data_IF_287865669114
#
_entry.id   IF_287865669114
#
_cell.length_a   1.000
_cell.length_b   1.000
_cell.length_c   1.000
_cell.angle_alpha   90.00
_cell.angle_beta   90.00
_cell.angle_gamma   90.00
#
_symmetry.space_group_name_H-M   'P 1'
#
loop_
_entity.id
_entity.type
_entity.pdbx_description
1 polymer ?
#
# COMPACT_ATOMS: atom_id res chain seq x y z
N UNK A 1 -30.45 -26.85 4.59
CA UNK A 1 -29.86 -25.78 4.19
C UNK A 1 -30.76 -24.76 4.68
N UNK A 2 -30.07 -23.93 6.16
CA UNK A 2 -30.63 -22.96 6.63
C UNK A 2 -30.59 -21.60 5.69
N UNK A 3 -32.05 -20.88 5.48
CA UNK A 3 -32.19 -19.99 4.41
C UNK A 3 -31.47 -18.24 5.21
N UNK A 4 -31.06 -18.23 4.18
CA UNK A 4 -30.23 -17.01 4.92
C UNK A 4 -31.12 -15.77 4.91
N UNK A 5 -31.29 -15.29 6.18
CA UNK A 5 -32.94 -14.48 6.63
C UNK A 5 -32.25 -12.77 6.95
N UNK A 6 -30.92 -13.12 6.57
CA UNK A 6 -29.66 -11.70 6.35
C UNK A 6 -30.90 -10.64 5.42
N UNK A 7 -30.99 -9.62 6.55
CA UNK A 7 -31.82 -8.17 5.44
C UNK A 7 -30.75 -7.66 5.23
N UNK A 8 -29.71 -7.63 5.36
CA UNK A 8 -28.41 -6.64 5.14
C UNK A 8 -28.00 -6.38 3.82
N UNK A 9 -26.83 -5.89 3.43
CA UNK A 9 -26.12 -5.74 2.48
C UNK A 9 -24.52 -6.90 2.66
N UNK A 10 -23.99 -7.39 2.14
CA UNK A 10 -22.55 -7.92 1.90
C UNK A 10 -21.63 -7.14 0.86
N UNK A 11 -21.06 -6.05 1.06
CA UNK A 11 -19.92 -5.63 1.13
C UNK A 11 -18.21 -6.19 0.74
N UNK A 12 -17.86 -6.19 0.11
CA UNK A 12 -16.48 -6.98 0.19
C UNK A 12 -15.17 -5.45 -0.61
N UNK A 13 -14.66 -5.28 0.73
CA UNK A 13 -13.56 -4.59 0.76
C UNK A 13 -12.33 -4.74 0.65
N UNK A 14 -11.63 -4.26 -0.69
CA UNK A 14 -10.48 -4.34 -0.86
C UNK A 14 -9.94 -3.04 -1.20
N UNK A 15 -8.51 -3.30 -1.68
CA UNK A 15 -7.41 -1.81 -1.36
C UNK A 15 -6.11 -2.40 -1.74
N UNK A 16 -5.21 -1.75 -2.82
CA UNK A 16 -3.84 -1.98 -2.30
C UNK A 16 -3.41 -2.91 -3.43
N UNK A 17 -4.00 -2.87 -4.73
CA UNK A 17 -3.72 -3.95 -5.49
C UNK A 17 -2.27 -3.79 -6.42
N UNK A 18 -2.23 -2.87 -6.68
CA UNK A 18 -1.00 -2.73 -7.37
C UNK A 18 -0.30 -3.28 -8.17
N UNK A 19 -0.93 -3.68 -9.31
CA UNK A 19 -1.25 -4.01 -10.60
C UNK A 19 0.21 -4.05 -11.25
N UNK A 20 0.99 -4.40 -11.80
CA UNK A 20 2.42 -4.72 -12.11
C UNK A 20 3.40 -4.25 -11.17
N UNK A 21 3.11 -4.24 -10.03
CA UNK A 21 4.31 -4.14 -9.17
C UNK A 21 4.99 -5.59 -9.38
N UNK A 22 6.80 -5.63 -8.78
CA UNK A 22 7.44 -6.47 -8.86
C UNK A 22 8.00 -6.61 -7.12
N UNK A 23 8.30 -7.61 -6.99
CA UNK A 23 9.19 -7.49 -5.14
C UNK A 23 10.71 -8.34 -5.74
N UNK A 24 11.63 -6.91 -5.81
CA UNK A 24 13.14 -7.76 -5.98
C UNK A 24 13.32 -8.21 -7.07
N UNK A 25 12.63 -7.77 -8.12
CA UNK A 25 12.65 -8.13 -9.50
C UNK A 25 12.03 -9.23 -10.52
N UNK A 26 11.12 -9.98 -9.19
CA UNK A 26 9.82 -11.12 -9.66
C UNK A 26 8.88 -10.24 -9.91
N UNK A 27 8.44 -10.67 -11.14
CA UNK A 27 7.35 -10.00 -11.47
C UNK A 27 6.19 -11.20 -10.50
N UNK A 28 4.95 -10.18 -10.48
CA UNK A 28 4.02 -10.39 -9.39
C UNK A 28 2.25 -10.55 -10.17
N UNK A 29 2.51 -10.50 -11.26
CA UNK A 29 1.51 -10.88 -12.29
C UNK A 29 0.54 -11.83 -12.39
N UNK A 30 1.50 -13.16 -11.90
CA UNK A 30 0.57 -14.52 -11.92
C UNK A 30 0.19 -14.25 -10.64
N UNK A 31 0.51 -13.87 -9.53
CA UNK A 31 0.28 -13.59 -8.06
C UNK A 31 -1.42 -12.70 -8.21
N UNK A 32 -0.61 -11.61 -8.65
CA UNK A 32 -2.30 -10.85 -9.58
C UNK A 32 -3.32 -11.34 -9.96
N UNK A 33 -3.11 -12.03 -10.96
CA UNK A 33 -4.24 -13.08 -11.30
C UNK A 33 -5.15 -13.86 -10.41
N UNK A 34 -4.28 -14.63 -9.59
CA UNK A 34 -4.72 -15.65 -8.74
C UNK A 34 -5.41 -15.39 -7.38
N UNK A 35 -5.22 -14.13 -7.20
CA UNK A 35 -6.04 -12.81 -6.47
C UNK A 35 -7.37 -12.97 -6.60
N UNK A 36 -6.95 -11.87 -7.96
CA UNK A 36 -8.31 -11.59 -8.98
C UNK A 36 -9.07 -12.70 -9.23
N UNK A 37 -8.80 -13.67 -9.45
CA UNK A 37 -9.82 -14.83 -9.65
C UNK A 37 -10.15 -15.94 -8.70
N UNK A 38 -9.69 -15.68 -6.96
CA UNK A 38 -9.96 -15.36 -6.42
C UNK A 38 -11.21 -14.86 -5.80
N UNK A 39 -10.96 -13.34 -5.92
CA UNK A 39 -12.12 -12.41 -5.46
C UNK A 39 -13.01 -12.39 -6.43
N UNK A 40 -13.04 -12.86 -7.95
CA UNK A 40 -14.04 -13.13 -8.27
C UNK A 40 -14.97 -14.15 -7.62
N UNK A 41 -14.63 -15.60 -7.70
CA UNK A 41 -14.93 -16.59 -6.94
C UNK A 41 -15.47 -16.43 -5.57
N UNK A 42 -15.04 -16.00 -4.87
CA UNK A 42 -15.51 -15.03 -3.40
C UNK A 42 -16.97 -14.44 -3.35
N UNK A 43 -17.04 -13.29 -4.22
CA UNK A 43 -17.91 -12.52 -4.74
C UNK A 43 -19.42 -13.48 -5.29
N UNK A 44 -19.05 -14.33 -6.08
CA UNK A 44 -20.37 -15.66 -6.52
C UNK A 44 -20.60 -16.35 -4.83
N UNK A 45 -19.88 -16.96 -4.15
CA UNK A 45 -19.91 -17.69 -3.11
C UNK A 45 -20.71 -17.15 -2.05
N UNK A 46 -20.22 -15.88 -1.72
CA UNK A 46 -20.59 -14.97 -0.40
C UNK A 46 -22.18 -14.08 -1.16
N UNK A 47 -22.29 -14.32 -2.11
CA UNK A 47 -23.09 -13.15 -3.06
C UNK A 47 -23.17 -11.84 -2.63
N UNK A 48 -21.79 -11.38 -2.79
CA UNK A 48 -21.55 -9.65 -2.57
C UNK A 48 -22.32 -8.93 -3.50
N UNK A 49 -23.15 -8.00 -2.96
CA UNK A 49 -23.66 -7.01 -3.37
C UNK A 49 -23.05 -5.71 -4.29
N UNK A 50 -22.08 -5.72 -3.49
CA UNK A 50 -20.71 -4.95 -4.25
C UNK A 50 -19.18 -4.82 -3.70
N UNK A 51 -18.53 -4.51 -4.71
CA UNK A 51 -17.05 -4.74 -4.25
C UNK A 51 -16.71 -3.24 -4.18
N UNK A 52 -15.95 -2.95 -2.88
CA UNK A 52 -15.34 -1.64 -2.72
C UNK A 52 -13.62 -1.81 -3.28
N UNK A 53 -13.05 -1.10 -4.17
CA UNK A 53 -11.37 -1.26 -4.44
C UNK A 53 -10.93 0.32 -3.83
N UNK A 54 -10.38 0.22 -2.82
CA UNK A 54 -9.69 1.74 -1.99
C UNK A 54 -8.35 2.13 -2.67
N UNK A 55 -8.41 2.33 -3.73
CA UNK A 55 -7.34 2.86 -4.66
C UNK A 55 -6.05 1.88 -4.46
N UNK A 56 -4.84 2.69 -5.07
CA UNK A 56 -3.69 1.94 -5.61
C UNK A 56 -3.96 0.55 -6.37
N UNK A 57 -5.23 0.77 -7.34
CA UNK A 57 -5.03 -0.09 -8.31
C UNK A 57 -4.31 -0.81 -9.22
N UNK A 58 -3.09 0.10 -9.36
CA UNK A 58 -1.77 0.57 -10.26
C UNK A 58 -0.73 0.33 -9.29
N UNK A 59 0.59 -0.12 -9.65
CA UNK A 59 1.46 0.56 -8.76
C UNK A 59 2.50 1.52 -9.25
N UNK A 60 2.00 2.16 -10.55
CA UNK A 60 2.32 3.45 -11.25
C UNK A 60 1.30 4.37 -12.10
N UNK A 61 1.31 5.34 -12.36
CA UNK A 61 0.26 5.98 -13.28
C UNK A 61 0.72 5.69 -14.43
N UNK A 62 1.66 5.23 -14.93
CA UNK A 62 1.69 4.72 -16.35
C UNK A 62 1.99 3.12 -16.12
N UNK A 63 0.61 2.47 -15.89
CA UNK A 63 0.72 0.64 -15.60
C UNK A 63 1.43 0.00 -16.86
N UNK A 64 1.95 -1.08 -16.83
CA UNK A 64 2.11 -2.20 -18.00
C UNK A 64 0.80 -2.45 -18.73
N UNK A 65 1.25 -2.90 -20.04
CA UNK A 65 -0.42 -2.96 -20.86
C UNK A 65 -1.08 -4.19 -20.21
N UNK A 66 -0.09 -5.44 -20.06
CA UNK A 66 -0.77 -6.62 -19.01
C UNK A 66 -1.77 -6.03 -18.21
N UNK A 67 -1.48 -5.20 -16.66
CA UNK A 67 -1.73 -4.61 -15.90
C UNK A 67 -3.21 -4.47 -15.89
N UNK A 68 -3.19 -3.15 -17.47
CA UNK A 68 -4.60 -2.97 -18.22
C UNK A 68 -5.67 -3.65 -18.45
N UNK A 69 -5.07 -5.43 -18.96
CA UNK A 69 -5.64 -6.22 -19.75
C UNK A 69 -6.53 -7.00 -18.44
N UNK A 70 -5.41 -7.08 -17.12
CA UNK A 70 -5.41 -8.07 -16.10
C UNK A 70 -6.46 -7.15 -15.60
N UNK A 71 -6.69 -5.93 -15.17
CA UNK A 71 -7.66 -5.03 -14.80
C UNK A 71 -9.15 -5.09 -15.32
N UNK A 72 -9.26 -4.52 -16.59
CA UNK A 72 -10.13 -4.93 -17.44
C UNK A 72 -10.63 -5.84 -17.31
N UNK A 73 -9.89 -7.62 -17.47
CA UNK A 73 -11.24 -8.47 -17.82
C UNK A 73 -11.25 -8.82 -16.48
N UNK A 74 -10.87 -8.56 -15.58
CA UNK A 74 -11.60 -8.64 -13.84
C UNK A 74 -12.71 -7.89 -13.65
N UNK A 75 -12.57 -6.64 -13.89
CA UNK A 75 -13.77 -5.54 -13.66
C UNK A 75 -15.07 -6.27 -14.82
N UNK A 76 -14.70 -6.52 -15.71
CA UNK A 76 -15.70 -7.13 -16.46
C UNK A 76 -16.86 -8.31 -15.97
N UNK A 77 -15.41 -9.57 -15.35
CA UNK A 77 -16.40 -10.51 -14.73
C UNK A 77 -16.91 -10.27 -13.26
N UNK A 78 -16.46 -9.45 -12.47
CA UNK A 78 -16.87 -8.67 -11.57
C UNK A 78 -17.98 -8.57 -11.46
N UNK A 79 -18.57 -7.31 -12.76
CA UNK A 79 -19.45 -6.71 -12.96
C UNK A 79 -20.65 -7.40 -13.35
N UNK A 80 -20.24 -8.95 -13.94
CA UNK A 80 -21.32 -9.95 -14.48
C UNK A 80 -22.14 -10.12 -13.05
N UNK A 81 -21.52 -10.42 -11.41
CA UNK A 81 -22.09 -10.42 -10.34
C UNK A 81 -22.53 -9.88 -9.58
N UNK A 82 -21.41 -8.30 -9.30
CA UNK A 82 -21.68 -7.73 -8.42
C UNK A 82 -21.89 -5.78 -8.91
N UNK A 83 -21.56 -5.09 -8.35
CA UNK A 83 -21.67 -3.84 -8.20
C UNK A 83 -20.08 -3.37 -7.90
N UNK A 84 -19.28 -2.67 -8.59
CA UNK A 84 -17.88 -2.21 -8.63
C UNK A 84 -17.98 -1.01 -8.28
N UNK A 85 -17.44 -0.16 -7.59
CA UNK A 85 -17.25 0.86 -7.07
C UNK A 85 -15.29 1.21 -6.93
N UNK A 86 -14.84 2.02 -7.67
CA UNK A 86 -13.40 1.82 -7.42
C UNK A 86 -12.88 3.84 -7.23
N UNK A 87 -11.53 3.64 -6.53
CA UNK A 87 -11.70 5.14 -6.72
C UNK A 87 -9.67 4.81 -7.01
N UNK A 88 -9.04 5.97 -7.04
CA UNK A 88 -7.46 5.82 -7.39
C UNK A 88 -6.75 6.79 -6.16
N UNK A 89 -5.80 5.56 -5.99
CA UNK A 89 -4.79 6.02 -5.15
C UNK A 89 -3.75 7.07 -5.49
N UNK A 90 -2.80 6.86 -4.49
CA UNK A 90 -1.56 8.04 -4.62
C UNK A 90 -0.88 7.67 -5.89
N UNK A 91 -0.69 6.25 -5.94
CA UNK A 91 0.02 4.91 -6.94
C UNK A 91 -0.65 5.63 -8.67
N UNK A 92 -1.87 5.89 -8.53
CA UNK A 92 -2.64 6.02 -10.07
C UNK A 92 -2.10 6.99 -10.65
N UNK A 93 -2.97 7.12 -11.63
CA UNK A 93 -3.41 8.31 -12.52
C UNK A 93 -4.95 8.53 -12.50
N UNK A 94 -5.58 9.26 -11.71
CA UNK A 94 -6.87 9.68 -11.69
C UNK A 94 -7.62 9.70 -13.17
N UNK A 95 -6.64 10.54 -13.43
CA UNK A 95 -7.11 11.13 -15.14
C UNK A 95 -7.46 9.04 -15.75
N UNK A 96 -6.25 8.32 -15.97
CA UNK A 96 -6.04 7.33 -17.18
C UNK A 96 -7.21 6.38 -16.27
N UNK A 97 -7.01 6.20 -14.94
CA UNK A 97 -8.34 5.21 -14.89
C UNK A 97 -9.37 5.97 -14.52
N UNK A 98 -9.93 6.93 -14.46
CA UNK A 98 -11.18 7.49 -14.49
C UNK A 98 -10.97 7.25 -16.56
N UNK A 99 -10.63 7.03 -16.93
CA UNK A 99 -11.07 7.06 -18.42
C UNK A 99 -12.25 6.18 -19.12
N UNK A 100 -12.99 6.78 -19.31
CA UNK A 100 -14.21 6.12 -19.93
C UNK A 100 -15.04 6.22 -18.73
N UNK A 101 -14.90 6.76 -17.21
CA UNK A 101 -15.97 6.55 -16.10
C UNK A 101 -17.21 7.11 -16.43
N UNK A 102 -17.46 8.26 -17.50
CA UNK A 102 -18.45 8.80 -18.30
C UNK A 102 -19.71 7.89 -18.44
N UNK A 103 -18.74 6.99 -19.15
CA UNK A 103 -19.73 5.73 -19.95
C UNK A 103 -19.91 4.48 -19.28
N UNK A 104 -19.02 4.37 -17.99
CA UNK A 104 -20.07 3.09 -17.25
C UNK A 104 -21.61 3.28 -16.97
N UNK A 105 -22.06 2.06 -17.02
CA UNK A 105 -23.68 2.29 -16.01
C UNK A 105 -23.31 1.28 -15.16
N UNK A 106 -24.93 1.05 -14.12
CA UNK A 106 -25.28 0.72 -13.30
C UNK A 106 -24.26 -0.37 -12.49
N UNK A 107 -23.74 -1.16 -12.80
CA UNK A 107 -22.38 -2.38 -12.11
C UNK A 107 -20.92 -1.70 -11.95
N UNK A 108 -20.52 -0.39 -13.08
CA UNK A 108 -19.05 0.13 -12.51
C UNK A 108 -19.30 1.48 -12.29
N UNK A 109 -18.40 1.71 -11.27
CA UNK A 109 -18.78 3.18 -10.49
C UNK A 109 -16.46 3.37 -10.35
N UNK A 110 -16.54 4.46 -11.88
CA UNK A 110 -15.18 4.79 -11.42
C UNK A 110 -15.13 6.20 -10.92
N UNK A 111 -14.49 6.21 -9.55
CA UNK A 111 -14.87 7.91 -8.74
C UNK A 111 -13.18 8.61 -8.62
N UNK A 112 -13.27 8.94 -10.12
CA UNK A 112 -11.87 9.74 -9.94
C UNK A 112 -11.80 11.17 -9.88
N UNK A 113 -12.90 11.95 -9.50
CA UNK A 113 -12.75 13.11 -9.67
C UNK A 113 -13.16 13.56 -8.62
N UNK A 114 -12.73 14.67 -7.88
CA UNK A 114 -12.84 15.72 -6.95
C UNK A 114 -14.22 16.29 -6.98
N UNK A 115 -14.72 16.12 -7.89
CA UNK A 115 -15.85 17.31 -7.85
C UNK A 115 -16.76 16.56 -7.88
N UNK A 116 -16.96 15.28 -8.44
CA UNK A 116 -17.89 13.65 -7.44
C UNK A 116 -18.18 13.23 -6.22
N UNK A 117 -17.46 14.18 -5.70
CA UNK A 117 -17.16 13.74 -4.31
C UNK A 117 -18.46 13.42 -3.33
N UNK A 118 -19.26 14.16 -3.28
CA UNK A 118 -20.91 14.40 -2.66
C UNK A 118 -21.79 13.90 -3.82
N UNK A 119 -21.51 12.73 -5.37
CA UNK A 119 -22.32 11.91 -5.56
C UNK A 119 -22.16 10.71 -5.16
N UNK A 120 -22.97 10.06 -4.44
CA UNK A 120 -22.98 9.01 -3.45
C UNK A 120 -23.12 7.97 -4.86
N UNK A 121 -22.74 6.87 -5.13
CA UNK A 121 -23.06 5.10 -5.95
C UNK A 121 -24.35 4.88 -4.97
N UNK A 122 -25.35 4.38 -5.52
CA UNK A 122 -26.67 4.08 -5.04
C UNK A 122 -26.44 2.69 -4.97
N UNK A 123 -26.68 2.13 -3.83
CA UNK A 123 -26.86 0.51 -4.04
C UNK A 123 -27.82 0.59 -4.35
N UNK A 124 -28.93 -0.56 -4.46
CA UNK A 124 -29.97 -1.01 -4.51
C UNK A 124 -30.13 -1.71 -3.42
N UNK A 125 -31.64 -1.99 -2.50
CA UNK A 125 -31.98 -3.19 -1.75
C UNK A 125 -32.11 -4.53 -2.41
N UNK A 126 -33.27 -5.15 -1.81
CA UNK A 126 -33.60 -6.40 -2.64
C UNK A 126 -35.17 -6.15 -2.86
N UNK A 127 -35.86 -4.76 -2.74
CA UNK A 127 -36.98 -4.18 -3.18
C UNK A 127 -36.92 -3.46 -4.12
N UNK A 128 -35.32 -3.14 -4.49
CA UNK A 128 -35.45 -1.98 -5.64
C UNK A 128 -35.35 -0.69 -5.02
N UNK A 129 -35.36 -0.03 -3.88
CA UNK A 129 -35.12 0.98 -2.81
C UNK A 129 -33.22 1.25 -2.82
N UNK A 130 -33.23 2.48 -2.18
CA UNK A 130 -31.72 2.40 -2.13
C UNK A 130 -31.60 2.19 -0.32
N UNK A 131 -30.57 0.82 -0.53
CA UNK A 131 -30.06 0.30 0.44
C UNK A 131 -28.82 0.42 0.85
N UNK A 132 -28.02 1.21 0.39
CA UNK A 132 -27.35 1.80 0.91
C UNK A 132 -26.36 2.81 0.22
N UNK A 133 -25.78 4.17 0.57
CA UNK A 133 -25.13 5.03 -0.11
C UNK A 133 -23.71 4.87 -0.12
N UNK A 134 -22.56 5.07 -1.10
CA UNK A 134 -21.09 4.60 -1.31
C UNK A 134 -20.79 6.30 -1.88
N UNK A 135 -20.22 6.48 -0.72
CA UNK A 135 -19.00 7.55 -1.02
C UNK A 135 -17.93 7.26 -1.44
N UNK A 136 -16.73 7.86 -2.24
CA UNK A 136 -15.88 7.80 -3.06
C UNK A 136 -15.01 8.48 -3.22
N UNK A 137 -13.74 8.98 -2.30
CA UNK A 137 -12.97 9.93 -2.42
C UNK A 137 -11.82 9.65 -3.14
N UNK A 138 -11.33 10.05 -4.23
CA UNK A 138 -10.05 10.03 -4.62
C UNK A 138 -9.15 10.31 -4.02
N UNK A 139 -7.62 10.14 -4.06
CA UNK A 139 -7.01 10.46 -3.35
C UNK A 139 -6.91 11.86 -3.18
N UNK A 140 -6.37 12.30 -1.94
CA UNK A 140 -6.21 13.99 -2.16
C UNK A 140 -5.12 14.47 -1.67
N UNK A 141 -4.57 14.00 -2.76
CA UNK A 141 -2.98 15.49 -3.01
C UNK A 141 -3.33 16.56 -2.45
N UNK A 142 -3.13 16.99 -1.44
CA UNK A 142 -3.15 18.67 -0.58
C UNK A 142 -2.99 19.79 -2.42
N UNK A 143 -1.54 19.11 -2.98
CA UNK A 143 -1.01 20.14 -3.62
C UNK A 143 -2.28 20.57 -5.21
N UNK A 144 -2.64 19.69 -5.51
CA UNK A 144 -3.58 18.93 -6.77
C UNK A 144 -5.07 19.33 -6.64
N UNK A 145 -5.32 18.87 -4.89
CA UNK A 145 -7.18 19.31 -4.75
C UNK A 145 -7.64 20.52 -3.76
N UNK A 146 -6.75 21.34 -3.74
CA UNK A 146 -7.24 22.59 -2.45
C UNK A 146 -7.85 23.27 -3.63
N UNK A 147 -7.81 23.73 -4.47
CA UNK A 147 -8.35 24.54 -5.52
C UNK A 147 -9.94 23.98 -5.79
N UNK A 148 -9.79 22.62 -5.59
CA UNK A 148 -11.07 21.98 -5.91
C UNK A 148 -12.36 22.15 -5.11
N UNK A 149 -11.56 22.30 -3.82
CA UNK A 149 -12.20 22.11 -2.35
C UNK A 149 -12.23 23.49 -2.01
N UNK A 150 -11.92 24.59 -2.59
CA UNK A 150 -12.34 25.61 -2.07
C UNK A 150 -14.03 26.10 -1.71
N UNK A 151 -13.91 26.27 -0.77
CA UNK A 151 -15.57 26.67 0.26
C UNK A 151 -15.59 28.56 0.32
N UNK A 152 -16.60 29.16 -0.12
CA UNK A 152 -17.18 30.49 -0.47
C UNK A 152 -16.77 30.93 1.45
N UNK A 153 -16.22 32.00 1.31
CA UNK A 153 -16.43 32.80 3.05
C UNK A 153 -17.85 33.36 2.92
N UNK A 154 -17.67 34.10 3.79
CA UNK A 154 -18.84 35.12 4.25
C UNK A 154 -19.57 36.01 3.49
N UNK A 155 -18.17 36.54 2.58
CA UNK A 155 -18.53 37.33 1.25
C UNK A 155 -18.69 36.60 -0.08
N UNK A 156 -18.74 35.70 -0.24
CA UNK A 156 -18.53 34.63 -1.26
C UNK A 156 -17.25 34.79 -2.02
N UNK A 157 -16.62 34.76 -1.18
CA UNK A 157 -14.88 34.54 -1.77
C UNK A 157 -14.63 33.36 -1.92
N UNK A 158 -13.74 32.52 -2.66
CA UNK A 158 -13.17 31.21 -2.31
C UNK A 158 -12.26 31.33 -1.87
N UNK A 159 -12.05 30.40 -0.33
CA UNK A 159 -11.25 30.01 0.39
C UNK A 159 -10.67 28.35 0.13
N UNK A 160 -9.27 28.42 0.05
CA UNK A 160 -8.86 27.08 0.31
C UNK A 160 -8.70 26.38 1.57
N UNK A 161 -8.58 25.35 1.61
CA UNK A 161 -8.04 24.47 2.99
C UNK A 161 -6.80 24.24 3.27
N UNK A 162 -6.17 24.54 4.41
CA UNK A 162 -4.86 24.54 4.34
C UNK A 162 -4.05 23.20 3.63
N UNK A 163 -2.78 23.60 3.68
CA UNK A 163 -1.64 22.94 2.72
C UNK A 163 -1.66 21.45 3.72
N UNK A 164 -3.22 20.75 4.06
CA UNK A 164 -2.18 19.01 4.84
C UNK A 164 -3.71 18.25 4.43
N UNK A 165 -3.18 16.95 4.50
CA UNK A 165 -4.00 16.16 4.37
C UNK A 165 -5.81 16.34 5.10
N UNK A 166 -5.07 16.17 6.29
CA UNK A 166 -5.77 16.19 7.43
C UNK A 166 -7.32 17.86 6.97
N UNK A 167 -7.12 18.73 6.11
CA UNK A 167 -8.01 19.90 5.93
C UNK A 167 -8.54 19.74 4.58
N UNK A 168 -7.64 19.06 3.72
CA UNK A 168 -8.21 18.64 2.50
C UNK A 168 -9.49 17.42 2.54
N UNK A 169 -9.21 16.57 3.29
CA UNK A 169 -10.09 15.30 4.06
C UNK A 169 -10.64 15.73 4.87
N UNK A 170 -10.93 16.99 5.36
CA UNK A 170 -12.19 17.37 6.32
C UNK A 170 -13.11 18.74 5.43
N UNK A 171 -12.54 18.70 4.14
CA UNK A 171 -12.85 19.69 3.22
C UNK A 171 -13.90 18.72 2.21
N UNK A 172 -13.79 18.07 1.84
CA UNK A 172 -14.43 16.83 1.07
C UNK A 172 -15.26 16.07 2.09
N UNK A 173 -15.19 15.64 3.64
CA UNK A 173 -16.11 15.18 3.77
C UNK A 173 -17.65 16.58 4.87
N UNK A 174 -16.87 17.55 4.43
CA UNK A 174 -18.17 18.10 4.68
C UNK A 174 -19.31 18.23 3.67
N UNK A 175 -18.71 18.10 2.32
CA UNK A 175 -19.33 18.02 1.23
C UNK A 175 -20.28 16.67 1.69
N UNK A 176 -19.44 15.64 1.53
CA UNK A 176 -20.14 14.06 1.27
C UNK A 176 -21.23 14.70 2.62
N UNK A 177 -21.05 14.84 3.72
CA UNK A 177 -21.97 15.01 4.78
C UNK A 177 -23.41 16.05 4.74
N UNK A 178 -23.07 17.13 4.24
CA UNK A 178 -24.12 17.80 3.31
C UNK A 178 -25.10 17.17 2.35
N UNK A 179 -24.47 16.13 1.43
CA UNK A 179 -25.45 15.33 0.63
C UNK A 179 -26.19 14.51 1.35
N UNK A 180 -25.34 13.63 2.30
CA UNK A 180 -26.10 12.70 3.27
C UNK A 180 -26.60 13.01 3.91
N UNK A 181 -27.26 14.59 4.54
CA UNK A 181 -28.14 15.05 5.22
C UNK A 181 -29.44 15.62 4.53
N UNK A 182 -29.25 15.84 3.41
CA UNK A 182 -30.40 16.47 2.53
C UNK A 182 -30.93 14.87 2.00
N UNK A 183 -30.28 14.17 1.61
CA UNK A 183 -30.96 12.54 0.78
C UNK A 183 -31.40 12.41 2.57
N UNK A 184 -30.90 12.34 3.54
CA UNK A 184 -31.45 11.28 4.53
C UNK A 184 -32.82 12.12 5.10
N UNK A 185 -33.24 13.54 4.76
CA UNK A 185 -33.99 14.36 4.82
C UNK A 185 -35.31 13.64 4.05
N UNK A 186 -34.72 13.73 2.97
CA UNK A 186 -36.35 13.45 1.44
C UNK A 186 -36.92 11.52 2.21
N UNK A 187 -35.77 11.09 2.71
CA UNK A 187 -36.43 9.82 3.05
C UNK A 187 -36.84 9.29 4.25
N UNK A 188 -38.12 8.86 4.40
CA UNK A 188 -38.50 8.37 5.70
C UNK A 188 -38.15 7.50 6.67
N UNK A 189 -36.93 6.64 6.51
CA UNK A 189 -36.30 5.95 7.14
C UNK A 189 -34.59 6.13 6.67
N UNK A 190 -33.87 5.43 7.53
CA UNK A 190 -32.60 6.17 7.65
C UNK A 190 -31.76 4.84 6.71
N UNK A 191 -30.96 5.37 6.06
CA UNK A 191 -29.92 5.12 4.85
C UNK A 191 -28.45 4.93 5.13
N UNK A 192 -27.90 3.85 5.18
CA UNK A 192 -26.75 3.28 5.58
C UNK A 192 -25.57 3.96 4.30
N UNK A 193 -24.59 4.59 5.23
CA UNK A 193 -23.76 5.20 3.97
C UNK A 193 -22.01 5.32 4.59
N UNK A 194 -21.58 4.38 3.25
CA UNK A 194 -20.10 3.92 3.09
C UNK A 194 -19.25 5.03 2.96
N UNK A 195 -17.47 4.79 2.94
CA UNK A 195 -17.06 5.44 2.40
C UNK A 195 -16.03 5.14 1.99
N UNK A 196 -15.15 5.36 0.67
CA UNK A 196 -14.24 4.86 -0.09
C UNK A 196 -13.06 6.15 0.64
N UNK A 197 -11.96 5.74 1.02
CA UNK A 197 -10.98 6.84 1.37
C UNK A 197 -9.73 5.92 1.39
N UNK A 198 -8.75 6.80 0.47
CA UNK A 198 -7.20 6.00 0.25
C UNK A 198 -6.42 7.59 1.43
N UNK A 199 -6.20 7.30 2.46
CA UNK A 199 -5.37 7.92 3.45
C UNK A 199 -4.68 7.47 4.21
N UNK A 200 -3.69 8.13 5.16
CA UNK A 200 -3.08 7.52 6.38
C UNK A 200 -4.07 8.08 7.42
N UNK A 201 -4.39 7.30 7.84
CA UNK A 201 -5.31 7.49 9.11
C UNK A 201 -4.70 7.26 10.44
N UNK A 202 -4.47 8.17 11.36
CA UNK A 202 -3.57 7.90 12.93
C UNK A 202 -4.27 6.80 13.91
N UNK A 203 -3.15 6.52 14.17
CA UNK A 203 -2.96 4.70 14.29
C UNK A 203 -3.01 3.83 13.55
N UNK A 204 -2.88 3.60 12.55
CA UNK A 204 -2.91 2.66 11.45
C UNK A 204 -1.19 2.37 11.66
N UNK A 205 -0.68 1.46 11.48
CA UNK A 205 0.53 0.81 11.54
C UNK A 205 1.20 0.51 9.89
N UNK A 206 1.67 1.41 9.25
CA UNK A 206 2.95 1.26 8.18
C UNK A 206 3.48 0.05 8.10
N UNK A 207 4.08 -0.26 6.74
CA UNK A 207 5.09 -0.98 6.44
C UNK A 207 6.11 -0.29 5.35
N UNK A 208 7.50 -1.00 5.05
CA UNK A 208 7.98 -0.30 4.31
C UNK A 208 7.64 -0.18 2.52
N UNK A 209 6.97 -0.47 2.20
CA UNK A 209 6.24 -0.47 0.82
C UNK A 209 5.66 0.47 0.55
N UNK A 210 4.87 0.90 1.87
CA UNK A 210 4.24 2.43 1.44
C UNK A 210 4.65 3.59 0.47
N UNK A 211 3.99 4.58 -0.07
CA UNK A 211 4.72 5.59 -0.29
C UNK A 211 4.90 6.51 0.22
N UNK A 212 5.58 7.54 0.57
CA UNK A 212 5.79 8.78 1.60
C UNK A 212 4.75 9.43 0.99
N UNK A 213 3.83 10.35 1.46
CA UNK A 213 3.02 10.68 0.88
C UNK A 213 2.50 12.19 1.98
N UNK A 214 4.21 12.31 2.36
CA UNK A 214 4.16 13.62 3.50
C UNK A 214 4.07 15.19 2.83
N UNK A 215 3.25 15.84 3.46
CA UNK A 215 2.97 17.19 3.23
C UNK A 215 3.92 17.96 4.01
N UNK A 216 4.73 19.03 4.18
CA UNK A 216 5.01 19.36 5.30
C UNK A 216 5.59 18.80 6.17
N UNK A 217 5.99 17.23 6.62
CA UNK A 217 6.72 16.76 7.02
C UNK A 217 5.14 15.80 8.52
N UNK A 218 4.03 15.92 7.55
CA UNK A 218 2.59 15.19 8.17
C UNK A 218 2.10 14.86 7.33
N UNK A 219 1.83 13.68 7.48
CA UNK A 219 1.20 12.40 6.18
C UNK A 219 -0.31 11.98 6.38
N UNK A 220 -0.90 12.10 8.06
CA UNK A 220 -2.07 11.50 8.47
C UNK A 220 -2.78 12.29 8.99
N UNK A 221 -4.11 12.07 8.82
CA UNK A 221 -5.54 12.16 8.56
C UNK A 221 -6.34 11.56 10.60
N UNK A 222 -6.02 13.15 11.30
CA UNK A 222 -6.34 11.96 12.36
C UNK A 222 -8.11 11.24 12.27
N UNK A 223 -8.26 10.02 13.26
CA UNK A 223 -9.46 9.30 12.95
C UNK A 223 -10.75 10.25 12.59
N UNK A 224 -11.16 11.28 14.42
CA UNK A 224 -12.01 12.03 14.11
C UNK A 224 -12.35 12.97 12.96
N UNK A 225 -11.79 13.09 12.21
CA UNK A 225 -12.23 14.06 10.95
C UNK A 225 -13.11 13.60 10.47
N UNK A 226 -13.29 11.76 10.27
CA UNK A 226 -14.45 10.99 9.24
C UNK A 226 -15.91 11.65 10.13
N UNK A 227 -15.94 11.99 10.85
CA UNK A 227 -17.23 12.04 12.04
C UNK A 227 -17.67 11.89 12.86
N UNK A 228 -18.74 12.11 13.43
CA UNK A 228 -19.14 11.48 14.62
C UNK A 228 -20.23 9.98 14.09
N UNK A 229 -20.20 8.90 15.29
CA UNK A 229 -21.16 7.93 14.96
C UNK A 229 -22.40 8.19 14.40
N UNK A 230 -22.69 7.23 13.40
CA UNK A 230 -24.30 7.35 12.69
C UNK A 230 -24.20 8.28 11.88
N UNK A 231 -22.92 9.08 11.05
CA UNK A 231 -22.97 10.12 9.97
C UNK A 231 -22.74 8.76 9.42
N UNK A 232 -21.50 8.48 8.90
CA UNK A 232 -20.76 7.16 8.28
C UNK A 232 -20.94 5.82 9.13
N UNK A 233 -21.43 5.02 8.61
CA UNK A 233 -21.25 3.65 8.73
C UNK A 233 -20.36 2.63 9.11
N UNK A 234 -19.64 2.62 7.71
CA UNK A 234 -18.88 2.07 7.68
C UNK A 234 -17.00 2.90 6.78
N UNK A 235 -16.30 3.13 6.48
CA UNK A 235 -14.61 3.65 6.37
C UNK A 235 -14.20 2.71 5.78
N UNK A 236 -14.04 2.47 3.87
CA UNK A 236 -13.19 1.36 3.64
C UNK A 236 -11.99 2.35 3.50
N UNK A 237 -10.67 2.28 4.15
CA UNK A 237 -9.24 2.76 3.92
C UNK A 237 -8.39 1.71 3.07
N UNK A 238 -8.03 2.59 2.28
CA UNK A 238 -6.86 1.90 1.34
C UNK A 238 -5.31 2.81 1.82
N UNK A 239 -4.05 2.67 1.50
CA UNK A 239 -2.87 3.17 1.79
C UNK A 239 -2.18 2.37 2.44
N UNK A 240 -2.60 1.21 3.72
CA UNK A 240 -1.79 0.83 4.37
C UNK A 240 -2.19 -0.81 3.80
N UNK A 241 -0.82 -1.53 3.51
CA UNK A 241 -0.93 -2.66 3.32
C UNK A 241 -1.10 -3.91 4.52
N UNK A 242 -1.59 -3.23 5.92
CA UNK A 242 -1.98 -4.58 6.68
C UNK A 242 -3.00 -4.19 7.26
N UNK A 243 -3.71 -5.32 6.77
CA UNK A 243 -5.32 -5.76 7.33
C UNK A 243 -5.43 -5.01 8.78
N UNK A 244 -5.92 -3.81 8.96
CA UNK A 244 -5.88 -3.55 10.33
C UNK A 244 -7.37 -2.29 10.54
N UNK A 245 -7.81 -2.46 11.67
CA UNK A 245 -8.59 -1.54 11.98
C UNK A 245 -8.38 -0.14 13.12
N UNK A 246 -8.96 1.14 12.87
CA UNK A 246 -7.96 1.83 13.12
C UNK A 246 -9.79 2.79 13.61
N UNK A 247 -8.86 3.99 14.12
CA UNK A 247 -10.28 4.60 14.75
C UNK A 247 -10.60 4.44 16.35
N UNK A 248 -11.29 5.10 16.96
CA UNK A 248 -11.48 5.40 18.40
C UNK A 248 -13.05 4.45 19.00
N UNK A 249 -13.06 3.54 19.13
CA UNK A 249 -14.29 2.33 19.33
C UNK A 249 -15.30 3.36 19.89
N UNK A 250 -16.44 3.50 19.44
CA UNK A 250 -18.06 4.42 20.05
C UNK A 250 -17.69 5.51 19.89
N UNK A 251 -16.89 6.09 19.44
CA UNK A 251 -16.59 7.29 18.37
C UNK A 251 -16.08 8.29 17.67
N UNK A 252 -16.04 6.84 17.09
CA UNK A 252 -16.12 7.08 15.44
C UNK A 252 -16.73 5.91 14.48
N UNK A 253 -16.92 6.39 13.43
CA UNK A 253 -17.01 4.96 12.73
C UNK A 253 -16.26 4.03 12.58
N UNK A 254 -17.17 2.65 11.78
CA UNK A 254 -16.26 1.79 11.62
C UNK A 254 -15.03 1.91 10.85
N UNK A 255 -13.92 1.90 11.21
CA UNK A 255 -13.08 2.14 10.26
C UNK A 255 -12.23 1.26 9.98
N UNK A 256 -11.39 0.83 8.70
CA UNK A 256 -10.67 -0.38 8.54
C UNK A 256 -10.29 -0.29 6.97
N UNK A 257 -8.51 -0.71 7.18
CA UNK A 257 -8.16 -1.28 5.79
C UNK A 257 -7.99 -2.75 5.43
N UNK A 258 -8.14 -2.60 4.76
CA UNK A 258 -8.26 -4.02 4.05
C UNK A 258 -7.07 -4.72 3.79
N UNK A 259 -6.16 -3.83 3.21
CA UNK A 259 -4.81 -4.37 3.37
C UNK A 259 -3.94 -4.80 2.04
N UNK A 260 -3.48 -4.67 1.11
CA UNK A 260 -2.95 -5.32 0.17
C UNK A 260 -2.62 -6.81 0.28
N UNK A 261 -3.65 -7.39 -1.13
CA UNK A 261 -3.66 -8.47 -1.18
C UNK A 261 -2.61 -9.46 -1.24
N UNK A 262 -1.18 -9.01 -1.74
CA UNK A 262 -0.42 -9.49 -2.02
C UNK A 262 0.82 -8.94 -0.59
N UNK A 263 2.31 -9.42 -0.13
CA UNK A 263 3.09 -9.06 0.23
C UNK A 263 4.03 -8.26 -0.99
N UNK A 264 4.36 -6.89 -0.41
CA UNK A 264 5.38 -6.37 -1.57
C UNK A 264 6.80 -6.15 -1.19
N UNK A 265 6.88 -6.07 0.44
CA UNK A 265 8.65 -6.03 1.42
C UNK A 265 8.11 -7.13 2.44
N UNK A 266 9.74 -7.46 2.51
CA UNK A 266 9.75 -8.20 3.78
C UNK A 266 9.45 -7.93 5.09
N UNK A 267 9.39 -6.63 4.96
CA UNK A 267 8.11 -5.93 6.57
C UNK A 267 6.65 -6.81 6.46
N UNK A 268 6.28 -6.86 5.36
CA UNK A 268 4.58 -7.68 5.54
C UNK A 268 5.19 -8.99 5.70
N UNK A 269 6.23 -10.25 6.25
CA UNK A 269 6.10 -11.04 6.38
C UNK A 269 5.30 -11.91 7.32
N UNK A 270 5.10 -10.63 8.44
CA UNK A 270 4.00 -11.29 8.63
C UNK A 270 2.55 -10.95 8.91
N UNK A 271 2.35 -10.86 7.66
CA UNK A 271 0.95 -10.08 7.52
C UNK A 271 -0.10 -11.41 7.24
N UNK A 272 -0.98 -11.50 7.51
CA UNK A 272 -1.95 -12.26 6.86
C UNK A 272 -2.95 -11.35 5.40
N UNK A 273 -2.33 -11.60 4.70
CA UNK A 273 -3.01 -11.12 3.17
C UNK A 273 -4.79 -11.15 3.17
N UNK A 274 -5.41 -10.41 3.27
CA UNK A 274 -6.87 -10.52 3.04
C UNK A 274 -7.88 -9.45 2.27
N UNK A 275 -9.28 -9.70 2.39
CA UNK A 275 -9.94 -8.71 1.84
C UNK A 275 -11.28 -8.70 2.96
N UNK A 276 -11.59 -7.76 3.38
CA UNK A 276 -12.34 -8.01 4.31
C UNK A 276 -14.46 -7.74 4.29
N UNK A 277 -14.79 -9.31 3.92
CA UNK A 277 -16.01 -8.88 3.87
C UNK A 277 -17.51 -8.66 5.14
N UNK A 278 -17.91 -7.35 4.81
CA UNK A 278 -18.78 -6.06 5.36
C UNK A 278 -19.86 -6.64 5.74
N UNK A 279 -20.44 -7.02 6.34
CA UNK A 279 -22.40 -6.99 6.55
C UNK A 279 -22.76 -5.89 6.96
N UNK A 280 -23.86 -4.89 5.91
CA UNK A 280 -24.24 -3.81 6.44
C UNK A 280 -25.61 -4.11 6.30
N UNK A 281 -26.03 -3.17 7.44
CA UNK A 281 -27.63 -3.58 8.13
C UNK A 281 -28.51 -2.44 7.60
N UNK A 282 -29.34 -2.27 7.78
CA UNK A 282 -30.19 -0.55 7.51
C UNK A 282 -29.77 0.08 9.10
N UNK A 283 -29.43 -0.33 10.13
CA UNK A 283 -29.05 0.13 11.27
C UNK A 283 -27.45 0.48 11.56
N UNK A 284 -26.66 0.09 10.41
CA UNK A 284 -24.93 0.34 10.25
C UNK A 284 -24.64 -1.72 10.13
N UNK A 285 -23.16 -1.20 10.60
CA UNK A 285 -21.86 -2.24 10.59
C UNK A 285 -22.73 -3.28 11.75
N UNK A 286 -23.02 -4.34 11.06
CA UNK A 286 -23.69 -5.84 11.54
C UNK A 286 -21.67 -6.69 12.36
N UNK A 287 -21.04 -6.85 11.11
CA UNK A 287 -19.94 -7.47 11.38
C UNK A 287 -18.99 -7.25 10.14
N UNK A 288 -17.42 -7.70 10.61
CA UNK A 288 -16.60 -7.78 9.40
C UNK A 288 -15.76 -8.46 9.15
N UNK A 289 -15.66 -9.62 8.51
CA UNK A 289 -14.88 -10.62 8.36
C UNK A 289 -13.73 -10.27 7.74
N UNK A 290 -12.30 -11.12 7.75
CA UNK A 290 -11.43 -11.05 7.27
C UNK A 290 -11.04 -12.53 6.69
N UNK A 291 -11.68 -12.64 4.61
CA UNK A 291 -11.19 -13.87 4.31
C UNK A 291 -9.91 -13.73 3.84
N UNK A 292 -8.86 -14.28 3.73
CA UNK A 292 -7.64 -14.76 3.51
C UNK A 292 -7.48 -14.67 1.78
N UNK A 293 -6.62 -13.60 1.63
CA UNK A 293 -6.35 -14.07 0.05
C UNK A 293 -5.25 -15.10 -0.11
N UNK A 294 -5.63 -16.20 -1.34
CA UNK A 294 -4.45 -16.96 -1.93
C UNK A 294 -2.72 -16.10 -2.16
N UNK A 295 -2.52 -16.84 -0.87
CA UNK A 295 -0.59 -16.22 -0.98
C UNK A 295 -0.10 -17.93 -1.65
N UNK A 296 0.63 -17.63 -3.15
CA UNK A 296 1.08 -18.91 -3.41
C UNK A 296 2.11 -19.21 -2.88
N UNK A 297 3.24 -17.82 -2.15
CA UNK A 297 4.17 -18.60 -1.33
C UNK A 297 4.51 -17.06 -0.77
N UNK A 298 4.74 -17.45 0.77
CA UNK A 298 5.02 -16.92 1.69
C UNK A 298 6.40 -15.76 1.77
N UNK A 299 6.66 -15.19 2.39
CA UNK A 299 7.72 -14.60 3.10
C UNK A 299 8.02 -14.64 3.85
N UNK A 300 9.46 -14.80 4.51
CA UNK A 300 10.49 -15.10 5.51
C UNK A 300 11.61 -14.78 5.39
N UNK A 301 12.10 -14.49 6.40
CA UNK A 301 13.56 -13.74 6.91
C UNK A 301 14.47 -15.54 7.59
N UNK A 302 15.89 -15.56 6.55
CA UNK A 302 16.23 -17.22 7.56
C UNK A 302 17.63 -16.36 7.93
N UNK A 303 18.32 -16.05 8.97
CA UNK A 303 19.61 -15.58 10.06
C UNK A 303 20.62 -16.36 10.45
N UNK A 304 21.60 -17.15 9.74
CA UNK A 304 22.32 -17.61 10.41
C UNK A 304 23.89 -17.49 9.89
N UNK A 305 24.70 -18.15 10.26
CA UNK A 305 25.87 -18.65 9.63
C UNK A 305 26.29 -20.07 8.43
N UNK A 306 26.49 -19.92 6.88
CA UNK A 306 26.57 -20.35 5.74
C UNK A 306 26.17 -21.91 6.43
N UNK A 307 26.73 -22.53 7.28
CA UNK A 307 26.68 -23.72 7.33
C UNK A 307 25.68 -23.91 8.30
N UNK A 308 24.77 -23.56 9.25
CA UNK A 308 23.81 -23.48 9.67
C UNK A 308 22.16 -23.26 8.43
N UNK A 309 22.78 -22.17 8.07
CA UNK A 309 21.57 -21.89 6.94
C UNK A 309 21.46 -22.90 5.73
N UNK A 310 22.33 -23.43 5.40
CA UNK A 310 22.56 -24.65 4.32
C UNK A 310 22.29 -25.86 5.16
N UNK A 311 22.25 -26.29 6.02
CA UNK A 311 21.88 -27.23 7.38
C UNK A 311 20.27 -27.52 7.59
N UNK A 312 19.96 -28.13 7.90
CA UNK A 312 18.27 -28.87 7.87
C UNK A 312 17.39 -28.10 8.64
N UNK A 313 17.74 -26.83 9.54
CA UNK A 313 17.05 -26.20 10.75
C UNK A 313 15.83 -25.28 9.50
N UNK A 314 16.45 -25.08 8.73
CA UNK A 314 15.55 -23.99 7.80
C UNK A 314 14.79 -24.82 6.50
N UNK A 315 15.11 -26.47 6.93
CA UNK A 315 14.18 -27.31 5.22
C UNK A 315 12.77 -26.46 4.94
N UNK A 316 12.12 -25.95 5.91
CA UNK A 316 10.58 -25.75 6.15
C UNK A 316 10.22 -24.45 5.26
N UNK A 317 11.40 -23.28 5.28
CA UNK A 317 12.19 -22.68 4.17
C UNK A 317 12.08 -22.66 2.82
N UNK A 318 12.48 -23.20 2.35
CA UNK A 318 13.39 -24.10 0.89
C UNK A 318 12.00 -23.75 -0.20
N UNK A 319 10.30 -23.39 0.00
CA UNK A 319 9.49 -22.74 -0.59
C UNK A 319 8.66 -21.35 -0.61
N UNK A 320 10.06 -20.64 0.46
CA UNK A 320 9.71 -19.02 0.81
C UNK A 320 10.25 -18.57 -0.12
N UNK A 321 9.97 -16.85 -0.33
CA UNK A 321 10.31 -15.88 -1.20
C UNK A 321 11.39 -15.53 0.15
N UNK A 322 12.62 -15.54 0.43
CA UNK A 322 13.57 -15.55 1.41
C UNK A 322 14.38 -14.14 1.15
N UNK A 323 14.43 -13.55 2.25
CA UNK A 323 16.29 -12.53 2.65
C UNK A 323 16.56 -13.55 3.54
N UNK A 324 17.85 -13.21 2.90
CA UNK A 324 18.72 -14.51 4.43
C UNK A 324 19.72 -13.63 4.27
N UNK A 325 20.02 -13.84 5.78
CA UNK A 325 21.15 -12.94 6.51
C UNK A 325 22.41 -13.67 6.71
N UNK A 326 23.25 -14.20 6.08
CA UNK A 326 24.48 -14.60 6.76
C UNK A 326 25.45 -13.73 7.71
N UNK A 327 25.62 -14.34 8.68
CA UNK A 327 26.27 -13.57 9.79
C UNK A 327 27.39 -14.22 10.04
N UNK A 328 28.17 -14.86 9.37
CA UNK A 328 29.95 -15.64 9.77
C UNK A 328 30.46 -14.38 9.48
N UNK A 329 31.80 -14.32 10.37
CA UNK A 329 32.77 -12.84 10.58
C UNK A 329 33.00 -12.68 9.39
N UNK A 330 33.42 -13.70 8.67
CA UNK A 330 34.29 -13.68 7.54
C UNK A 330 32.92 -13.50 6.20
N UNK A 331 33.04 -12.67 5.32
CA UNK A 331 32.16 -13.45 4.15
C UNK A 331 32.29 -14.19 3.54
N UNK A 332 31.49 -15.14 3.33
CA UNK A 332 32.06 -16.77 2.90
C UNK A 332 31.97 -16.53 1.18
N UNK A 333 33.02 -17.45 0.96
CA UNK A 333 33.42 -17.40 -0.76
C UNK A 333 32.26 -17.86 -1.16
N UNK A 334 31.88 -16.87 -2.83
CA UNK A 334 30.26 -17.66 -3.30
C UNK A 334 29.19 -17.39 -2.64
N UNK A 335 29.02 -16.89 -1.56
CA UNK A 335 27.63 -16.85 -1.01
C UNK A 335 26.47 -16.61 -1.08
N UNK A 336 26.45 -16.10 -2.14
CA UNK A 336 25.13 -15.82 -3.09
C UNK A 336 24.66 -17.57 -3.68
N UNK A 337 25.64 -17.80 -4.62
CA UNK A 337 25.55 -19.08 -5.25
C UNK A 337 25.55 -20.56 -4.36
N UNK A 338 26.15 -20.44 -2.94
CA UNK A 338 25.63 -21.25 -1.79
C UNK A 338 24.16 -21.34 -1.42
N UNK A 339 23.89 -19.79 -1.17
CA UNK A 339 22.62 -19.73 -0.44
C UNK A 339 21.30 -20.51 -1.77
N UNK A 340 21.62 -19.45 -3.10
CA UNK A 340 20.79 -19.81 -3.62
C UNK A 340 20.64 -21.46 -4.65
N UNK A 341 22.04 -21.81 -4.23
CA UNK A 341 21.28 -23.49 -4.13
C UNK A 341 20.63 -24.47 -3.25
N UNK A 342 20.73 -23.92 -1.95
CA UNK A 342 19.46 -24.58 -1.39
C UNK A 342 18.13 -23.84 -0.81
N UNK A 343 18.49 -22.51 -1.42
CA UNK A 343 17.08 -21.38 -1.47
C UNK A 343 16.74 -20.98 -2.83
N UNK A 344 16.00 -21.88 -3.76
CA UNK A 344 16.28 -21.47 -5.55
C UNK A 344 14.89 -20.03 -5.66
N UNK A 345 14.45 -20.10 -4.51
CA UNK A 345 13.49 -18.62 -3.89
C UNK A 345 14.07 -18.00 -3.20
N UNK A 346 15.39 -17.27 -2.80
CA UNK A 346 15.98 -16.32 -1.98
C UNK A 346 15.72 -15.07 -3.32
N UNK A 347 15.61 -14.29 -2.80
CA UNK A 347 15.32 -12.93 -2.92
C UNK A 347 16.68 -11.67 -2.89
N UNK A 348 16.98 -11.79 -1.68
CA UNK A 348 17.49 -11.26 -1.16
C UNK A 348 18.90 -11.80 -0.38
N UNK A 349 20.27 -11.80 -0.68
CA UNK A 349 21.33 -12.28 0.26
C UNK A 349 22.08 -11.32 0.89
N UNK A 350 22.26 -11.08 2.12
CA UNK A 350 23.13 -9.97 2.93
C UNK A 350 24.11 -10.89 3.47
N UNK A 351 25.24 -9.90 3.75
CA UNK A 351 26.55 -10.30 5.18
C UNK A 351 25.85 -9.61 5.83
N UNK A 352 25.99 -9.62 7.08
CA UNK A 352 25.74 -9.26 8.68
C UNK A 352 27.09 -10.10 9.66
N UNK A 353 27.88 -9.66 10.04
CA UNK A 353 28.66 -10.56 10.68
C UNK A 353 28.10 -10.48 12.80
N UNK A 354 28.01 -11.50 12.70
CA UNK A 354 27.46 -11.23 13.95
C UNK A 354 28.31 -10.77 15.45
N UNK A 355 29.18 -10.90 15.46
CA UNK A 355 30.30 -9.86 15.75
C UNK A 355 31.27 -8.90 14.92
N UNK A 356 30.15 -7.98 14.32
CA UNK A 356 30.50 -6.50 13.62
C UNK A 356 31.33 -5.96 14.93
N UNK A 357 32.56 -5.82 14.57
CA UNK A 357 33.63 -5.33 15.57
C UNK A 357 32.79 -3.77 15.20
N UNK A 358 32.45 -2.65 16.06
CA UNK A 358 31.95 -1.39 15.78
C UNK A 358 32.96 -0.84 14.85
N UNK A 359 32.72 -0.33 13.84
CA UNK A 359 33.57 0.21 13.23
C UNK A 359 33.66 1.49 13.49
N UNK A 360 35.05 2.17 13.62
CA UNK A 360 35.09 3.39 14.54
C UNK A 360 34.81 4.14 12.90
N UNK A 361 33.84 4.83 13.81
CA UNK A 361 32.83 6.39 12.61
C UNK A 361 34.48 6.73 11.92
N UNK A 362 34.11 6.60 10.93
CA UNK A 362 34.85 6.94 9.32
C UNK A 362 35.05 8.37 10.16
N UNK A 363 36.58 9.03 10.66
CA UNK A 363 36.56 10.36 10.91
C UNK A 363 35.86 11.07 9.42
N UNK A 364 35.64 12.07 10.01
CA UNK A 364 35.13 12.70 8.81
C UNK A 364 36.06 13.88 8.22
N UNK A 365 36.66 13.44 6.70
CA UNK A 365 37.42 13.08 6.09
C UNK A 365 37.73 15.05 5.63
N UNK A 366 38.42 15.68 6.19
CA UNK A 366 38.48 16.97 6.02
C UNK A 366 39.33 17.33 4.71
N UNK A 367 39.35 18.41 4.32
CA UNK A 367 39.92 18.84 3.15
C UNK A 367 41.40 19.11 2.94
N UNK A 368 41.97 19.35 4.43
CA UNK A 368 43.30 19.00 4.29
C UNK A 368 44.41 17.54 5.41
N UNK A 369 43.56 16.37 4.80
CA UNK A 369 43.85 15.27 5.09
C UNK A 369 44.92 14.68 3.73
N UNK A 370 46.31 14.33 3.89
CA UNK A 370 46.65 13.66 2.46
C UNK A 370 45.87 12.66 2.27
N UNK A 371 45.88 12.52 0.76
CA UNK A 371 44.51 11.75 0.07
C UNK A 371 45.59 10.30 -0.19
N UNK A 372 46.71 9.93 0.17
CA UNK A 372 47.55 8.39 0.76
C UNK A 372 47.14 8.18 2.05
N UNK A 373 46.66 8.91 3.45
CA UNK A 373 46.15 8.14 4.34
C UNK A 373 44.79 7.97 4.52
N UNK A 374 43.88 8.97 3.84
CA UNK A 374 43.36 8.69 3.49
C UNK A 374 42.33 7.28 2.91
N UNK A 375 43.51 7.01 2.21
CA UNK A 375 43.05 5.79 1.06
C UNK A 375 43.75 4.40 2.32
N UNK A 376 44.62 4.73 2.60
CA UNK A 376 45.22 3.59 3.83
C UNK A 376 43.81 3.32 4.78
N UNK A 377 43.68 4.64 5.43
CA UNK A 377 42.69 4.43 6.13
C UNK A 377 41.67 3.44 5.67
N UNK A 378 41.08 3.58 4.52
CA UNK A 378 39.73 3.47 3.87
C UNK A 378 39.74 1.76 3.97
N UNK A 379 41.36 1.38 2.89
CA UNK A 379 41.41 0.08 3.06
C UNK A 379 41.76 -1.03 4.08
N UNK A 380 41.80 -0.12 5.11
CA UNK A 380 41.88 -0.85 6.26
C UNK A 380 40.83 -0.94 7.16
N UNK A 381 39.84 0.02 7.33
CA UNK A 381 38.32 -0.04 7.30
C UNK A 381 37.51 -1.25 6.35
N UNK A 382 37.81 -1.10 4.92
CA UNK A 382 37.33 -2.05 4.52
C UNK A 382 38.04 -3.47 4.34
N UNK A 383 38.77 -3.96 4.81
CA UNK A 383 39.82 -4.57 5.01
C UNK A 383 40.07 -5.50 5.97
N UNK A 384 39.36 -5.12 7.18
CA UNK A 384 39.27 -5.38 8.46
C UNK A 384 41.07 -5.40 9.14
N UNK A 385 41.88 -5.38 8.54
CA UNK A 385 42.89 -5.21 8.84
C UNK A 385 43.83 -3.81 8.02
N UNK A 386 45.02 -3.45 8.80
CA UNK A 386 46.00 -2.77 8.48
C UNK A 386 46.32 -2.49 6.95
N UNK A 387 46.43 -1.73 6.04
CA UNK A 387 46.94 -1.58 4.66
C UNK A 387 48.55 -2.89 4.08
N UNK A 388 48.69 -3.23 4.00
CA UNK A 388 49.59 -3.60 3.58
C UNK A 388 50.73 -3.08 2.74
N UNK A 389 52.02 -3.29 2.71
CA UNK A 389 52.61 -2.23 1.71
C UNK A 389 52.61 -2.31 0.41
N UNK A 390 52.63 -3.05 0.05
CA UNK A 390 52.37 -3.60 -1.40
C UNK A 390 50.90 -2.64 -1.94
N UNK A 391 49.90 -2.86 -1.24
CA UNK A 391 48.77 -2.17 -1.46
C UNK A 391 48.35 -1.10 -0.96
N UNK A 392 49.34 0.00 -0.64
CA UNK A 392 49.77 1.37 -0.57
C UNK A 392 50.77 1.42 -1.49
N UNK A 393 51.55 1.03 -2.25
CA UNK A 393 52.35 0.81 -3.45
C UNK A 393 52.12 1.26 -4.55
N UNK A 394 50.34 0.34 -4.60
CA UNK A 394 49.86 0.44 -5.51
C UNK A 394 49.03 1.83 -5.69
N UNK A 395 48.17 2.21 -4.62
CA UNK A 395 47.75 3.26 -4.12
C UNK A 395 48.43 4.60 -4.65
N UNK A 396 49.97 4.66 -4.15
CA UNK A 396 50.66 5.84 -4.41
C UNK A 396 51.01 6.27 -6.08
N UNK A 397 51.31 5.00 -6.60
CA UNK A 397 51.41 4.86 -8.12
C UNK A 397 50.62 5.37 -8.81
N UNK A 398 48.66 4.82 -8.66
CA UNK A 398 48.03 5.89 -8.76
C UNK A 398 47.55 7.04 -9.04
N UNK A 399 47.97 7.43 -7.48
CA UNK A 399 47.61 8.80 -7.02
C UNK A 399 48.65 9.44 -7.63
N UNK A 400 49.98 9.46 -8.14
CA UNK A 400 51.42 9.90 -8.89
C UNK A 400 50.91 10.17 -10.06
N UNK A 401 50.20 9.11 -10.87
CA UNK A 401 49.90 9.04 -12.42
C UNK A 401 49.04 9.84 -12.57
N UNK A 402 48.17 10.09 -11.70
CA UNK A 402 46.65 11.28 -11.90
C UNK A 402 47.11 12.68 -11.69
N UNK A 403 47.93 12.72 -10.93
CA UNK A 403 48.73 14.31 -10.31
C UNK A 403 49.55 14.52 -11.66
N UNK A 404 50.34 13.51 -12.46
CA UNK A 404 51.00 13.91 -13.37
C UNK A 404 50.23 14.14 -14.61
N UNK A 405 49.31 13.53 -14.78
CA UNK A 405 48.54 13.86 -15.68
C UNK A 405 47.35 15.42 -15.42
N UNK A 406 47.28 15.86 -14.83
CA UNK A 406 46.73 17.05 -14.24
C UNK A 406 47.74 17.77 -14.63
N UNK A 407 48.79 17.91 -14.29
CA UNK A 407 50.30 18.73 -14.50
C UNK A 407 50.66 18.85 -16.04
N UNK A 408 49.94 17.76 -16.96
CA UNK A 408 50.27 17.68 -18.39
C UNK A 408 49.26 18.59 -18.97
N UNK A 409 47.84 18.55 -18.60
CA UNK A 409 46.63 19.07 -19.25
C UNK A 409 46.60 20.49 -18.85
#
# INVERSE_FOLDING_TARGET
MAGDTFGGMRILHTSDWHLGRTLHGVDLTEHHAAFLDHLVELVRAERVDAVLVAGDVYDRAIPPVESVELLSQTLARLTEHTRVVLTPGNHDSATRLGFGAGLFRDRLAVRSRVAGIAEPVELPDRDGGTGALVYALPYLDPDLTRDALAEPDDDGAPVRPARSHEAVTAAALRRVAGDLGRRRAGVGHRVPAVLLAHAFVTGGAPSESERDIRVGGVDQVPSGVFGAPGALDYVALGHLHGAQRVGREGLDPVMRYAGSPIAFSFSEASHRKSTALVELAPEGVRGVELVEAPVARRLADATGTLEELTGRAFDHLVDHWLRVTVTDDVRPEQMWAQVARRFPHALVVQHSPAHARERPAASAVGPQQDPLEVAAQFLEAAGGRPARPDELAVVREAYESVLAAERSA
#
